data_IF_013834752469
#
_entry.id   IF_013834752469
#
_cell.length_a   1.000
_cell.length_b   1.000
_cell.length_c   1.000
_cell.angle_alpha   90.00
_cell.angle_beta   90.00
_cell.angle_gamma   90.00
#
_symmetry.space_group_name_H-M   'P 1'
#
loop_
_entity.id
_entity.type
_entity.pdbx_description
1 polymer ?
#
# COMPACT_ATOMS: atom_id res chain seq x y z
N UNK A 1 50.53 -24.08 23.01
CA UNK A 1 49.69 -24.79 22.73
C UNK A 1 48.34 -24.22 23.65
N UNK A 2 48.61 -23.02 24.68
CA UNK A 2 47.79 -22.55 25.34
C UNK A 2 47.66 -20.66 24.50
N UNK A 3 48.44 -20.48 23.88
CA UNK A 3 48.55 -19.11 23.43
C UNK A 3 47.31 -19.41 21.81
N UNK A 4 47.66 -19.94 21.43
CA UNK A 4 46.58 -20.22 19.84
C UNK A 4 45.12 -21.28 20.77
N UNK A 5 44.84 -21.55 21.62
CA UNK A 5 43.28 -21.41 22.25
C UNK A 5 42.71 -20.30 23.03
N UNK A 6 43.24 -19.30 23.32
CA UNK A 6 43.12 -18.12 23.51
C UNK A 6 42.54 -16.90 22.40
N UNK A 7 43.80 -17.27 21.34
CA UNK A 7 43.00 -16.65 19.88
C UNK A 7 41.82 -17.22 19.13
N UNK A 8 41.46 -18.53 19.28
CA UNK A 8 40.51 -18.92 18.81
C UNK A 8 38.85 -18.37 19.71
N UNK A 9 39.16 -18.48 20.50
CA UNK A 9 38.35 -17.89 21.49
C UNK A 9 37.65 -16.42 21.61
N UNK A 10 39.04 -15.95 21.40
CA UNK A 10 38.15 -13.99 21.30
C UNK A 10 38.12 -13.52 19.50
N UNK A 11 38.88 -14.48 18.62
CA UNK A 11 38.15 -14.52 17.22
C UNK A 11 36.38 -15.04 17.29
N UNK A 12 36.13 -16.13 18.03
CA UNK A 12 34.66 -16.83 17.75
C UNK A 12 33.93 -15.87 18.35
N UNK A 13 34.38 -15.05 19.15
CA UNK A 13 32.86 -14.25 19.88
C UNK A 13 33.10 -13.10 19.21
N UNK A 14 33.96 -12.34 18.76
CA UNK A 14 33.47 -11.75 17.92
C UNK A 14 32.82 -11.71 16.23
N UNK A 15 33.11 -12.55 15.74
CA UNK A 15 32.66 -13.05 14.60
C UNK A 15 31.12 -13.70 15.29
N UNK A 16 30.71 -13.86 16.52
CA UNK A 16 29.68 -14.04 16.63
C UNK A 16 28.20 -12.91 17.17
N UNK A 17 29.24 -11.68 17.51
CA UNK A 17 28.79 -10.37 18.22
C UNK A 17 28.40 -9.32 16.48
N UNK A 18 29.42 -9.49 15.54
CA UNK A 18 28.82 -9.03 14.16
C UNK A 18 27.93 -9.86 13.34
N UNK A 19 28.30 -11.17 13.51
CA UNK A 19 27.04 -11.73 13.05
C UNK A 19 25.55 -11.41 13.49
N UNK A 20 25.70 -11.24 15.02
CA UNK A 20 24.47 -10.99 15.63
C UNK A 20 23.98 -9.44 15.38
N UNK A 21 24.73 -8.63 15.22
CA UNK A 21 24.58 -7.09 14.69
C UNK A 21 24.48 -7.03 13.21
N UNK A 22 24.98 -7.73 12.47
CA UNK A 22 23.97 -7.63 11.02
C UNK A 22 23.25 -8.33 10.78
N UNK A 23 22.82 -8.97 11.65
CA UNK A 23 21.32 -9.71 10.97
C UNK A 23 19.98 -9.12 11.86
N UNK A 24 20.85 -8.05 12.89
CA UNK A 24 19.65 -7.22 13.48
C UNK A 24 19.68 -5.96 12.53
N UNK A 25 20.51 -5.82 12.11
CA UNK A 25 20.69 -4.19 10.54
C UNK A 25 19.71 -5.00 9.55
N UNK A 26 20.37 -5.97 8.79
CA UNK A 26 19.89 -6.46 8.05
C UNK A 26 18.04 -7.07 8.18
N UNK A 27 18.14 -7.13 9.24
CA UNK A 27 16.04 -7.06 9.55
C UNK A 27 15.33 -6.00 9.64
N UNK A 28 16.09 -4.95 9.72
CA UNK A 28 15.45 -3.52 9.51
C UNK A 28 15.23 -2.99 8.39
N UNK A 29 16.29 -3.51 7.42
CA UNK A 29 16.09 -2.95 6.19
C UNK A 29 15.26 -3.89 5.55
N UNK A 30 14.73 -5.49 5.79
CA UNK A 30 13.94 -6.16 4.95
C UNK A 30 12.63 -5.94 5.26
N UNK A 31 12.50 -5.35 6.53
CA UNK A 31 10.89 -5.23 7.10
C UNK A 31 9.94 -4.59 6.05
N UNK A 32 10.14 -3.44 5.26
CA UNK A 32 9.36 -2.85 4.02
C UNK A 32 9.06 -3.95 2.88
N UNK A 33 10.21 -4.76 2.82
CA UNK A 33 9.80 -5.79 1.80
C UNK A 33 9.51 -7.02 2.30
N UNK A 34 9.29 -7.44 3.32
CA UNK A 34 8.32 -8.64 3.70
C UNK A 34 6.75 -7.81 4.19
N UNK A 35 6.76 -6.53 4.14
CA UNK A 35 5.22 -5.92 4.68
C UNK A 35 4.71 -5.69 3.08
N UNK A 36 5.74 -4.98 2.27
CA UNK A 36 5.56 -5.46 0.52
C UNK A 36 5.14 -6.97 0.00
N UNK A 37 5.87 -7.54 0.22
CA UNK A 37 5.56 -9.27 -0.57
C UNK A 37 4.01 -9.49 0.33
N UNK A 38 3.87 -9.48 1.57
CA UNK A 38 2.83 -10.19 2.11
C UNK A 38 1.24 -9.02 1.49
N UNK A 39 1.87 -7.83 1.56
CA UNK A 39 0.17 -7.46 0.73
C UNK A 39 0.25 -7.83 -0.92
N UNK A 40 1.27 -7.77 -1.69
CA UNK A 40 0.91 -8.17 -3.15
C UNK A 40 0.68 -9.72 -3.22
N UNK A 41 0.84 -10.37 -2.20
CA UNK A 41 0.20 -12.21 -1.96
C UNK A 41 -1.10 -11.86 -1.88
N UNK A 42 -1.17 -10.55 -1.07
CA UNK A 42 -2.68 -10.43 -0.38
C UNK A 42 -3.83 -10.12 -1.80
N UNK A 43 -3.20 -9.38 -2.84
CA UNK A 43 -3.33 -8.47 -3.89
C UNK A 43 -3.97 -9.64 -4.77
N UNK A 44 -3.01 -10.79 -5.04
CA UNK A 44 -2.88 -11.91 -5.82
C UNK A 44 -3.93 -13.13 -5.53
N UNK A 45 -4.77 -13.09 -4.38
CA UNK A 45 -5.33 -14.09 -3.83
C UNK A 45 -6.22 -13.54 -4.13
N UNK A 46 -6.68 -12.33 -4.18
CA UNK A 46 -8.21 -11.15 -3.70
C UNK A 46 -8.29 -11.15 -6.03
N UNK A 47 -7.58 -10.91 -6.61
CA UNK A 47 -7.96 -10.70 -7.80
C UNK A 47 -8.10 -11.95 -8.70
N UNK A 48 -7.15 -13.54 -7.82
CA UNK A 48 -7.19 -14.31 -8.44
C UNK A 48 -6.42 -14.49 -9.89
N UNK A 49 -5.50 -13.88 -9.79
CA UNK A 49 -4.53 -13.56 -11.15
C UNK A 49 -2.90 -14.17 -11.08
N UNK A 50 -2.89 -14.70 -12.03
CA UNK A 50 -1.55 -15.21 -11.91
C UNK A 50 0.09 -14.83 -11.20
N UNK A 51 0.69 -14.88 -10.54
CA UNK A 51 2.01 -14.18 -10.09
C UNK A 51 3.15 -13.60 -11.49
N UNK A 52 2.50 -14.92 -12.66
CA UNK A 52 4.13 -14.27 -13.50
C UNK A 52 3.25 -13.73 -14.28
N UNK A 53 1.69 -13.31 -14.31
CA UNK A 53 0.83 -12.22 -15.21
C UNK A 53 1.43 -11.09 -15.83
N UNK A 54 1.07 -10.27 -16.57
CA UNK A 54 1.81 -9.05 -17.24
C UNK A 54 0.72 -8.47 -16.11
N UNK A 55 -0.44 -8.60 -15.62
CA UNK A 55 -1.44 -7.84 -14.83
C UNK A 55 -0.82 -8.05 -13.35
N UNK A 56 -0.38 -8.92 -13.02
CA UNK A 56 0.29 -8.94 -11.45
C UNK A 56 1.69 -8.16 -11.47
N UNK A 57 2.44 -7.90 -12.72
CA UNK A 57 3.55 -7.30 -12.76
C UNK A 57 3.47 -5.96 -13.20
N UNK A 58 2.41 -5.86 -13.47
CA UNK A 58 2.27 -3.98 -14.34
C UNK A 58 1.69 -3.50 -12.62
N UNK A 59 0.68 -4.41 -11.45
CA UNK A 59 0.10 -3.66 -10.21
C UNK A 59 1.21 -3.64 -9.50
N UNK A 60 1.98 -4.77 -9.61
CA UNK A 60 3.48 -4.85 -8.15
C UNK A 60 4.16 -3.45 -8.75
N UNK A 61 4.78 -3.32 -10.29
CA UNK A 61 5.62 -2.40 -10.63
C UNK A 61 4.79 -0.82 -9.89
N UNK A 62 3.40 -0.10 -10.20
CA UNK A 62 2.32 0.40 -10.14
C UNK A 62 2.62 0.86 -8.24
N UNK A 63 2.38 -0.25 -7.63
CA UNK A 63 2.83 0.04 -6.08
C UNK A 63 4.30 0.36 -5.70
N UNK A 64 5.17 0.18 -6.62
CA UNK A 64 6.72 0.49 -6.44
C UNK A 64 7.07 2.34 -6.84
N UNK A 65 6.51 2.20 -7.83
CA UNK A 65 6.43 3.57 -8.62
C UNK A 65 5.16 4.65 -7.59
N UNK A 66 4.64 4.49 -7.19
CA UNK A 66 3.56 5.26 -6.14
C UNK A 66 4.59 5.07 -5.04
N UNK A 67 4.97 4.04 -4.43
CA UNK A 67 5.82 4.05 -3.01
C UNK A 67 6.99 5.28 -3.03
N UNK A 68 7.42 5.52 -4.23
CA UNK A 68 8.49 6.75 -3.97
C UNK A 68 8.14 7.99 -4.93
N UNK A 69 6.95 8.22 -5.48
CA UNK A 69 6.74 9.35 -5.76
C UNK A 69 5.47 9.95 -5.08
N UNK A 70 5.17 9.30 -4.23
CA UNK A 70 3.80 10.07 -3.06
C UNK A 70 4.64 9.84 -1.40
N UNK A 71 4.24 9.97 -0.67
CA UNK A 71 4.18 9.71 0.93
C UNK A 71 3.72 8.34 1.49
N UNK A 72 3.55 7.42 0.79
CA UNK A 72 2.69 6.06 1.37
C UNK A 72 4.37 5.38 0.77
N UNK A 73 4.22 4.48 1.57
CA UNK A 73 5.59 3.21 1.31
C UNK A 73 4.86 2.24 -0.14
N UNK A 74 5.73 1.49 -0.66
CA UNK A 74 5.14 0.24 -1.93
C UNK A 74 3.92 -0.59 -1.06
N UNK A 75 4.69 -0.90 0.42
CA UNK A 75 3.65 -1.47 0.88
C UNK A 75 1.93 -0.83 0.99
N UNK A 76 1.76 0.38 1.70
CA UNK A 76 0.57 1.21 1.47
C UNK A 76 0.00 1.20 0.00
N UNK A 77 0.39 1.37 -0.81
CA UNK A 77 0.22 1.48 -2.18
C UNK A 77 -0.50 -0.33 -2.67
N UNK A 78 0.22 -0.92 -1.87
CA UNK A 78 0.23 -2.44 -2.86
C UNK A 78 -1.20 -3.15 -1.52
N UNK A 79 -1.42 -2.34 -0.29
CA UNK A 79 -2.60 -2.59 0.81
C UNK A 79 -3.79 -1.95 -0.46
N UNK A 80 -3.68 -0.74 -0.64
CA UNK A 80 -4.44 0.47 -1.03
C UNK A 80 -5.36 -0.39 -2.64
N UNK A 81 -4.29 -1.18 -3.47
CA UNK A 81 -4.94 -2.21 -4.07
C UNK A 81 -5.36 -3.23 -3.50
N UNK A 82 -5.12 -4.04 -2.57
CA UNK A 82 -6.11 -4.92 -1.90
C UNK A 82 -7.51 -4.66 -1.80
N UNK A 83 -7.56 -3.45 -0.87
CA UNK A 83 -8.65 -2.82 -0.52
C UNK A 83 -9.73 -2.49 -1.80
N UNK A 84 -9.24 -2.10 -2.98
CA UNK A 84 -9.83 -2.02 -4.18
C UNK A 84 -10.31 -3.32 -4.74
N UNK A 85 -9.24 -4.79 -5.13
CA UNK A 85 -9.72 -5.76 -5.13
C UNK A 85 -10.79 -6.29 -4.42
N UNK A 86 -10.47 -6.14 -2.86
CA UNK A 86 -12.21 -6.31 -1.83
C UNK A 86 -13.22 -5.91 -2.45
N UNK A 87 -13.67 -4.87 -2.91
CA UNK A 87 -14.48 -3.72 -3.82
C UNK A 87 -14.77 -4.63 -5.00
N UNK A 88 -14.23 -5.68 -5.40
CA UNK A 88 -14.57 -6.22 -6.95
C UNK A 88 -13.64 -5.63 -8.43
N UNK A 89 -12.71 -4.29 -7.90
CA UNK A 89 -12.34 -3.90 -9.11
C UNK A 89 -11.35 -5.15 -9.65
N UNK A 90 -11.57 -5.24 -11.12
CA UNK A 90 -10.48 -5.80 -11.91
C UNK A 90 -9.39 -4.88 -11.94
N UNK A 91 -7.89 -5.93 -11.95
CA UNK A 91 -6.70 -5.43 -12.02
C UNK A 91 -6.55 -4.37 -12.68
N UNK A 92 -7.02 -3.67 -14.00
CA UNK A 92 -7.00 -2.22 -14.27
C UNK A 92 -7.68 -1.64 -13.59
N UNK A 93 -8.79 -1.76 -13.26
CA UNK A 93 -9.26 -1.06 -12.76
C UNK A 93 -9.01 -0.63 -11.62
N UNK A 94 -8.06 -1.65 -10.71
CA UNK A 94 -7.23 -1.05 -9.39
C UNK A 94 -6.45 0.01 -10.03
N UNK A 95 -5.23 -0.44 -11.27
CA UNK A 95 -4.32 0.35 -11.66
C UNK A 95 -5.18 1.99 -12.17
N UNK A 96 -6.46 1.86 -12.23
CA UNK A 96 -6.90 3.15 -12.67
C UNK A 96 -6.97 4.10 -11.44
N UNK A 97 -8.11 3.51 -10.69
CA UNK A 97 -8.26 4.18 -9.58
C UNK A 97 -7.34 4.47 -8.42
N UNK A 98 -6.26 3.54 -8.16
CA UNK A 98 -5.46 3.50 -6.74
C UNK A 98 -4.74 5.14 -6.67
N UNK A 99 -4.37 5.46 -7.83
CA UNK A 99 -3.89 7.43 -7.62
C UNK A 99 -4.88 8.19 -7.13
N UNK A 100 -6.12 8.61 -7.90
CA UNK A 100 -6.93 9.21 -6.90
C UNK A 100 -7.20 8.55 -5.59
N UNK A 101 -7.48 7.21 -5.18
CA UNK A 101 -7.02 6.81 -3.87
C UNK A 101 -6.09 7.32 -3.47
N UNK A 102 -5.06 7.60 -3.33
CA UNK A 102 -3.75 8.02 -2.60
C UNK A 102 -3.85 9.62 -2.46
N UNK A 103 -4.03 10.37 -3.55
CA UNK A 103 -4.98 11.53 -3.58
C UNK A 103 -5.65 12.21 -2.95
N UNK A 104 -6.56 11.67 -2.85
CA UNK A 104 -7.58 11.79 -1.86
C UNK A 104 -7.21 11.15 -0.76
N UNK A 105 -6.37 10.03 0.13
CA UNK A 105 -6.01 10.02 1.47
C UNK A 105 -5.17 11.08 2.02
N UNK A 106 -4.42 11.48 1.29
CA UNK A 106 -3.42 12.63 1.40
C UNK A 106 -4.51 13.79 1.64
N UNK A 107 -5.16 14.36 0.63
CA UNK A 107 -6.30 15.38 1.13
C UNK A 107 -6.83 15.30 2.24
N UNK A 108 -7.22 14.11 2.45
CA UNK A 108 -8.56 13.99 3.30
C UNK A 108 -7.88 13.45 4.87
N UNK A 109 -6.18 13.37 4.71
CA UNK A 109 -5.97 12.73 6.07
C UNK A 109 -6.31 11.55 6.42
N UNK A 110 -6.71 10.84 5.89
CA UNK A 110 -7.66 9.61 6.09
C UNK A 110 -6.34 8.19 6.18
N UNK A 111 -6.95 6.99 6.37
CA UNK A 111 -6.70 6.02 6.38
C UNK A 111 -6.94 5.51 4.77
N UNK A 112 -5.77 4.38 4.06
CA UNK A 112 -5.99 3.89 2.45
C UNK A 112 -7.16 3.03 2.47
N UNK A 113 -7.32 2.57 3.49
CA UNK A 113 -8.80 1.46 3.15
C UNK A 113 -10.01 2.35 3.21
N UNK A 114 -10.04 3.15 4.47
CA UNK A 114 -11.26 3.82 4.25
C UNK A 114 -11.46 4.68 3.19
N UNK A 115 -10.22 5.13 2.82
CA UNK A 115 -10.53 6.15 1.54
C UNK A 115 -11.24 5.54 -0.18
N UNK A 116 -10.45 4.15 0.01
CA UNK A 116 -10.81 3.19 -1.11
C UNK A 116 -12.50 2.67 -0.97
N UNK A 117 -12.60 3.01 0.48
CA UNK A 117 -14.30 1.84 0.13
C UNK A 117 -15.18 2.86 0.10
N UNK A 118 -14.62 4.49 0.76
CA UNK A 118 -15.60 5.71 0.02
C UNK A 118 -15.52 5.94 -1.26
N UNK A 119 -14.80 6.06 -1.98
CA UNK A 119 -13.63 5.71 -3.40
C UNK A 119 -15.07 4.56 -4.03
N UNK A 120 -14.78 4.03 -3.83
CA UNK A 120 -15.34 2.73 -4.56
C UNK A 120 -17.20 2.51 -4.16
N UNK A 121 -17.42 2.71 -3.29
CA UNK A 121 -18.49 2.95 -3.09
C UNK A 121 -19.22 4.23 -3.71
N UNK A 122 -18.90 4.85 -3.85
CA UNK A 122 -19.35 6.65 -4.79
C UNK A 122 -19.58 6.16 -6.37
N UNK A 123 -18.04 5.71 -6.72
CA UNK A 123 -17.75 5.22 -8.85
C UNK A 123 -18.97 4.18 -9.01
N UNK A 124 -19.43 3.51 -7.71
CA UNK A 124 -20.60 1.99 -7.91
C UNK A 124 -21.91 2.89 -7.68
N UNK A 125 -21.94 4.01 -6.93
CA UNK A 125 -23.53 3.80 -6.66
C UNK A 125 -24.13 5.10 -7.90
N UNK A 126 -22.93 5.67 -8.37
CA UNK A 126 -22.77 6.31 -9.65
C UNK A 126 -22.95 6.03 -10.94
N UNK A 127 -22.00 4.71 -10.64
CA UNK A 127 -22.09 4.23 -12.38
C UNK A 127 -20.64 4.63 -13.26
N UNK A 128 -19.86 5.45 -12.10
CA UNK A 128 -18.44 5.90 -12.71
C UNK A 128 -17.82 4.91 -12.66
N UNK A 129 -16.97 4.84 -13.82
CA UNK A 129 -15.83 4.10 -14.69
C UNK A 129 -14.29 4.57 -13.19
N UNK A 130 -13.41 3.23 -13.02
CA UNK A 130 -12.57 3.65 -11.62
C UNK A 130 -11.85 4.48 -12.60
N UNK A 131 -11.21 4.88 -13.29
CA UNK A 131 -9.95 6.20 -13.93
C UNK A 131 -11.24 7.08 -13.84
N UNK A 132 -12.52 7.76 -13.59
CA UNK A 132 -12.42 8.98 -13.34
C UNK A 132 -12.57 8.91 -11.15
N UNK A 133 -11.89 8.20 -10.73
CA UNK A 133 -11.08 8.22 -9.15
C UNK A 133 -10.59 9.43 -9.08
N UNK A 134 -10.16 9.95 -9.28
CA UNK A 134 -9.02 11.29 -9.07
C UNK A 134 -10.26 12.51 -9.76
N UNK A 135 -11.15 12.85 -10.43
CA UNK A 135 -12.88 13.48 -10.58
C UNK A 135 -13.20 13.25 -9.10
N UNK A 136 -13.70 12.02 -9.04
CA UNK A 136 -14.42 11.95 -7.41
C UNK A 136 -13.55 12.11 -5.94
N UNK A 137 -12.08 12.51 -6.14
CA UNK A 137 -11.66 12.61 -5.46
C UNK A 137 -11.14 14.42 -5.01
N UNK A 138 -11.55 14.68 -6.23
CA UNK A 138 -10.92 16.60 -6.61
C UNK A 138 -12.50 17.04 -6.15
N UNK A 139 -13.52 15.97 -6.63
CA UNK A 139 -14.91 16.86 -5.86
C UNK A 139 -15.30 16.76 -4.48
N UNK A 140 -14.55 15.59 -4.07
CA UNK A 140 -14.89 15.51 -2.61
C UNK A 140 -13.67 16.60 -1.95
N UNK A 141 -12.80 16.47 -2.11
CA UNK A 141 -11.85 17.71 -1.65
C UNK A 141 -12.43 19.03 -1.18
N UNK A 142 -12.96 19.25 -3.03
CA UNK A 142 -13.40 20.58 -2.92
C UNK A 142 -14.82 20.64 -2.09
N UNK A 143 -15.57 19.63 -1.93
CA UNK A 143 -16.66 19.75 -0.87
C UNK A 143 -16.27 20.00 0.30
N UNK A 144 -15.45 18.75 1.33
CA UNK A 144 -14.69 19.14 2.44
C UNK A 144 -14.08 20.53 2.65
N UNK A 145 -12.97 20.95 1.50
CA UNK A 145 -12.28 22.32 2.12
C UNK A 145 -13.19 23.53 1.99
N UNK A 146 -14.80 23.54 0.82
CA UNK A 146 -15.28 24.90 1.32
C UNK A 146 -16.16 24.70 2.39
N UNK A 147 -16.70 23.29 3.01
CA UNK A 147 -17.78 23.34 4.25
C UNK A 147 -16.66 23.04 5.37
N UNK A 148 -17.43 23.37 6.38
CA UNK A 148 -16.83 22.47 7.78
C UNK A 148 -16.98 20.87 7.95
N UNK A 149 -17.03 20.40 6.61
CA UNK A 149 -17.18 18.90 7.09
C UNK A 149 -15.89 18.04 6.45
N UNK A 150 -15.95 17.09 7.29
CA UNK A 150 -14.76 16.34 6.78
C UNK A 150 -14.87 14.91 5.27
N UNK A 151 -14.08 14.38 5.15
CA UNK A 151 -14.55 13.54 4.26
C UNK A 151 -15.10 12.38 4.51
N UNK A 152 -14.73 12.19 5.96
CA UNK A 152 -15.46 10.90 6.33
C UNK A 152 -17.00 11.05 6.65
N UNK A 153 -17.46 12.15 7.14
CA UNK A 153 -18.84 12.45 6.69
C UNK A 153 -19.25 12.63 6.13
N UNK A 154 -18.92 13.08 4.57
CA UNK A 154 -19.07 13.25 3.43
C UNK A 154 -19.74 12.02 3.03
N UNK A 155 -18.53 10.60 2.74
CA UNK A 155 -18.36 9.70 2.84
C UNK A 155 -20.20 8.09 3.03
N UNK A 156 -20.39 9.05 4.28
CA UNK A 156 -20.75 8.28 5.39
C UNK A 156 -22.39 9.06 5.04
N UNK A 157 -22.75 10.10 4.40
CA UNK A 157 -23.35 10.87 3.76
C UNK A 157 -23.85 10.40 2.50
N UNK A 158 -23.06 10.24 1.61
CA UNK A 158 -23.40 9.22 0.58
C UNK A 158 -23.13 8.16 0.28
N UNK A 159 -23.34 7.27 1.19
CA UNK A 159 -23.44 5.68 1.27
C UNK A 159 -25.37 5.54 1.31
N UNK A 160 -25.97 6.78 1.81
CA UNK A 160 -27.45 6.46 1.86
C UNK A 160 -28.41 8.00 0.47
N UNK A 161 -27.66 8.14 0.28
CA UNK A 161 -27.93 9.25 -1.36
C UNK A 161 -28.40 8.15 -2.45
#
# INVERSE_FOLDING_TARGET
>A
AQETAGKLKTGGALAIGAAAAGGYAAGRFLQPAIGFGKEMSRVQALTRIDKNSPQFKALREQALKLGSETQFTAGDAASGQAFLAMAGFTPQAIQAALPGVLSMATAGGMDLGETADIGSNILTQFGLSADQMDRVGDTLTAAFTRTNTDLRALGETMKYA
#
